data_IF_156551650315
#
_entry.id   IF_156551650315
#
_cell.length_a   1.000
_cell.length_b   1.000
_cell.length_c   1.000
_cell.angle_alpha   90.00
_cell.angle_beta   90.00
_cell.angle_gamma   90.00
#
_symmetry.space_group_name_H-M   'P 1'
#
loop_
_entity.id
_entity.type
_entity.pdbx_description
1 polymer ?
#
# COMPACT_ATOMS: atom_id res chain seq x y z
N UNK A 1 -69.07 -9.37 20.01
CA UNK A 1 -67.66 -8.96 20.09
C UNK A 1 -67.07 -10.20 19.64
N UNK A 2 -67.24 -11.30 18.55
CA UNK A 2 -66.54 -12.71 19.00
C UNK A 2 -65.83 -12.85 17.42
N UNK A 3 -65.67 -11.95 16.53
CA UNK A 3 -65.23 -12.42 14.70
C UNK A 3 -64.16 -11.75 14.58
N UNK A 4 -63.40 -10.68 15.55
CA UNK A 4 -62.17 -10.10 15.24
C UNK A 4 -60.75 -11.27 14.83
N UNK A 5 -61.10 -12.19 15.15
CA UNK A 5 -59.64 -13.37 15.39
C UNK A 5 -59.95 -14.24 14.59
N UNK A 6 -60.77 -14.66 13.57
CA UNK A 6 -60.91 -15.54 12.84
C UNK A 6 -60.73 -15.09 11.18
N UNK A 7 -59.71 -14.65 10.93
CA UNK A 7 -58.73 -14.68 10.04
C UNK A 7 -57.51 -14.91 9.88
N UNK A 8 -56.68 -16.16 10.19
CA UNK A 8 -55.49 -16.50 9.99
C UNK A 8 -54.74 -16.19 8.51
N UNK A 9 -55.40 -16.25 7.77
CA UNK A 9 -54.86 -16.29 6.29
C UNK A 9 -54.26 -14.36 6.42
N UNK A 10 -54.88 -13.36 6.84
CA UNK A 10 -54.42 -12.17 7.08
C UNK A 10 -53.38 -12.14 8.12
N UNK A 11 -53.21 -12.88 9.27
CA UNK A 11 -52.46 -12.83 10.28
C UNK A 11 -50.91 -13.85 9.34
N UNK A 12 -51.11 -14.26 8.85
CA UNK A 12 -49.98 -15.27 8.31
C UNK A 12 -49.01 -14.36 7.40
N UNK A 13 -50.12 -13.53 6.04
CA UNK A 13 -49.46 -13.04 5.32
C UNK A 13 -48.31 -11.64 6.03
N UNK A 14 -49.12 -11.02 6.95
CA UNK A 14 -48.70 -10.01 7.76
C UNK A 14 -47.33 -10.72 8.40
N UNK A 15 -46.78 -11.89 9.24
CA UNK A 15 -45.92 -11.93 9.48
C UNK A 15 -44.99 -12.42 8.77
N UNK A 16 -45.47 -13.45 7.76
CA UNK A 16 -44.26 -13.30 6.70
C UNK A 16 -43.69 -12.21 5.78
N UNK A 17 -44.14 -10.96 5.77
CA UNK A 17 -43.72 -9.98 5.39
C UNK A 17 -42.42 -9.51 6.17
N UNK A 18 -42.91 -9.92 7.61
CA UNK A 18 -42.21 -9.48 9.06
C UNK A 18 -40.75 -10.03 9.08
N UNK A 19 -41.01 -11.21 9.05
CA UNK A 19 -40.13 -12.46 8.48
C UNK A 19 -38.98 -11.90 7.43
N UNK A 20 -39.40 -11.79 6.24
CA UNK A 20 -38.94 -11.24 4.75
C UNK A 20 -38.20 -10.11 5.64
N UNK A 21 -39.16 -9.02 5.62
CA UNK A 21 -37.95 -7.77 6.23
C UNK A 21 -37.37 -8.12 7.04
N UNK A 22 -37.19 -8.86 8.84
CA UNK A 22 -35.88 -9.21 9.19
C UNK A 22 -34.66 -9.51 8.54
N UNK A 23 -35.07 -10.32 7.81
CA UNK A 23 -34.27 -11.17 7.13
C UNK A 23 -33.23 -9.83 5.92
N UNK A 24 -34.10 -9.10 5.39
CA UNK A 24 -33.54 -8.14 4.49
C UNK A 24 -32.78 -7.48 5.22
N UNK A 25 -33.15 -6.91 6.04
CA UNK A 25 -32.71 -6.02 7.38
C UNK A 25 -31.37 -6.58 8.13
N UNK A 26 -31.07 -7.74 8.15
CA UNK A 26 -30.11 -8.69 8.77
C UNK A 26 -28.61 -8.43 7.60
N UNK A 27 -29.15 -8.99 6.32
CA UNK A 27 -28.50 -8.77 5.17
C UNK A 27 -27.86 -7.33 4.80
N UNK A 28 -28.36 -6.48 4.98
CA UNK A 28 -28.47 -4.70 5.02
C UNK A 28 -26.92 -4.46 5.50
N UNK A 29 -27.57 -5.05 7.10
CA UNK A 29 -26.64 -4.75 8.21
C UNK A 29 -25.54 -5.45 7.78
N UNK A 30 -24.97 -6.63 7.30
CA UNK A 30 -24.10 -7.48 7.69
C UNK A 30 -23.12 -6.90 5.95
N UNK A 31 -23.85 -6.73 4.86
CA UNK A 31 -23.08 -6.08 4.26
C UNK A 31 -23.03 -4.34 4.44
N UNK A 32 -23.34 -3.64 4.91
CA UNK A 32 -22.85 -2.42 5.20
C UNK A 32 -21.70 -2.67 6.09
N UNK A 33 -21.64 -3.26 7.26
CA UNK A 33 -20.19 -3.24 8.24
C UNK A 33 -19.69 -3.71 7.23
N UNK A 34 -19.52 -4.97 6.44
CA UNK A 34 -18.35 -5.36 5.48
C UNK A 34 -17.83 -4.54 4.46
N UNK A 35 -18.71 -3.38 3.81
CA UNK A 35 -18.63 -2.64 2.66
C UNK A 35 -17.36 -1.87 2.70
N UNK A 36 -16.89 -1.29 3.80
CA UNK A 36 -15.21 -0.32 3.77
C UNK A 36 -14.64 -1.50 3.55
N UNK A 37 -14.53 -2.98 4.00
CA UNK A 37 -13.23 -3.55 3.72
C UNK A 37 -12.94 -4.61 2.67
N UNK A 38 -14.33 -4.49 1.97
CA UNK A 38 -14.54 -5.72 0.77
C UNK A 38 -14.15 -4.26 -0.26
N UNK A 39 -14.33 -2.96 -0.58
CA UNK A 39 -14.90 -2.35 -1.88
C UNK A 39 -13.46 -1.07 -1.49
N UNK A 40 -12.94 -0.70 -0.18
CA UNK A 40 -11.57 0.30 -0.54
C UNK A 40 -11.11 -0.80 0.00
N UNK A 41 -10.78 -1.30 1.54
CA UNK A 41 -9.41 -1.64 2.14
C UNK A 41 -8.64 -3.00 1.32
N UNK A 42 -9.37 -3.80 0.71
CA UNK A 42 -8.63 -4.45 -0.07
C UNK A 42 -8.30 -4.79 -1.60
N UNK A 43 -9.24 -3.73 -1.97
CA UNK A 43 -8.51 -3.04 -3.42
C UNK A 43 -7.21 -2.30 -3.66
N UNK A 44 -7.27 -1.32 -2.28
CA UNK A 44 -6.23 -0.43 -1.82
C UNK A 44 -5.20 -1.01 -1.48
N UNK A 45 -4.63 -2.24 -1.06
CA UNK A 45 -3.64 -3.47 0.14
C UNK A 45 -3.74 -3.73 -1.43
N UNK A 46 -4.15 -4.10 -2.46
CA UNK A 46 -3.60 -4.50 -3.27
C UNK A 46 -2.56 -4.23 -4.72
N UNK A 47 -3.56 -2.73 -5.38
CA UNK A 47 -2.98 -1.38 -5.37
C UNK A 47 -1.49 -1.16 -4.62
N UNK A 48 -1.67 -0.98 -3.57
CA UNK A 48 -0.17 -0.82 -2.63
C UNK A 48 1.12 -1.25 -2.58
N UNK A 49 0.33 -3.19 -3.20
CA UNK A 49 1.65 -3.79 -3.18
C UNK A 49 2.50 -3.77 -4.39
N UNK A 50 1.68 -3.59 -5.40
CA UNK A 50 2.24 -3.38 -6.76
C UNK A 50 2.84 -2.05 -6.88
N UNK A 51 2.27 -1.14 -6.55
CA UNK A 51 2.95 0.61 -6.86
C UNK A 51 3.94 0.04 -5.99
N UNK A 52 4.17 -0.13 -4.78
CA UNK A 52 4.93 -0.07 -3.88
C UNK A 52 6.77 -1.12 -4.51
N UNK A 53 6.03 -2.03 -5.07
CA UNK A 53 7.43 -2.84 -5.64
C UNK A 53 7.39 -1.96 -6.89
N UNK A 54 6.52 -1.32 -8.04
CA UNK A 54 7.39 -0.47 -8.75
C UNK A 54 8.27 0.69 -8.19
N UNK A 55 7.96 1.20 -7.45
CA UNK A 55 8.55 2.16 -7.09
C UNK A 55 10.19 2.01 -6.51
N UNK A 56 10.09 0.46 -5.36
CA UNK A 56 11.54 0.17 -5.08
C UNK A 56 12.19 -0.40 -6.50
N UNK A 57 11.56 -0.87 -7.62
CA UNK A 57 12.34 -1.12 -8.59
C UNK A 57 12.55 -0.09 -9.73
N UNK A 58 11.77 1.05 -9.55
CA UNK A 58 12.51 2.09 -10.10
C UNK A 58 13.68 2.43 -9.35
N UNK A 59 14.01 2.79 -8.00
CA UNK A 59 14.50 3.27 -7.55
C UNK A 59 16.19 1.99 -7.64
N UNK A 60 15.78 0.62 -7.75
CA UNK A 60 16.83 -0.65 -7.52
C UNK A 60 17.48 0.15 -9.30
N UNK A 61 16.76 0.40 -10.26
CA UNK A 61 17.02 0.59 -11.68
C UNK A 61 18.18 1.39 -11.13
N UNK A 62 17.39 3.03 -10.87
CA UNK A 62 18.43 4.42 -10.78
C UNK A 62 19.89 3.87 -10.20
N UNK A 63 19.95 3.36 -8.66
CA UNK A 63 21.15 2.97 -8.58
C UNK A 63 21.95 2.03 -9.21
N UNK A 64 21.46 1.25 -10.11
CA UNK A 64 21.89 0.89 -11.04
C UNK A 64 22.75 1.70 -12.19
N UNK A 65 22.15 2.51 -12.61
CA UNK A 65 22.37 3.49 -13.97
C UNK A 65 23.05 4.60 -12.80
N UNK A 66 23.57 5.03 -11.90
CA UNK A 66 24.32 5.66 -10.83
C UNK A 66 25.25 4.62 -10.76
N UNK A 67 25.54 3.77 -10.47
CA UNK A 67 26.75 2.85 -10.54
C UNK A 67 27.34 2.35 -12.23
N UNK A 68 26.47 2.89 -13.14
CA UNK A 68 27.54 2.87 -14.31
C UNK A 68 28.35 4.12 -14.80
N UNK A 69 27.65 4.88 -14.40
CA UNK A 69 28.53 6.31 -14.52
C UNK A 69 29.15 6.91 -13.28
N UNK A 70 29.26 6.08 -12.47
CA UNK A 70 30.26 6.74 -11.30
C UNK A 70 31.60 7.16 -11.61
N UNK A 71 32.18 8.18 -11.53
CA UNK A 71 32.95 8.86 -11.08
C UNK A 71 34.41 8.00 -10.34
N UNK A 72 35.73 7.93 -10.91
CA UNK A 72 36.56 7.22 -10.54
C UNK A 72 37.02 8.35 -9.06
N UNK A 73 36.81 9.75 -8.79
CA UNK A 73 37.05 10.61 -8.57
C UNK A 73 36.28 11.56 -8.47
N UNK A 74 34.68 12.06 -7.99
CA UNK A 74 33.67 12.81 -8.05
C UNK A 74 32.47 12.79 -7.14
N UNK A 75 31.26 13.56 -7.47
CA UNK A 75 30.05 13.58 -6.96
C UNK A 75 29.56 13.38 -7.70
N UNK A 76 28.19 12.45 -7.56
CA UNK A 76 26.93 12.99 -8.40
C UNK A 76 25.65 12.68 -7.95
N UNK A 77 25.22 13.64 -8.08
CA UNK A 77 23.80 14.04 -7.68
C UNK A 77 22.79 13.34 -8.22
N UNK A 78 22.12 12.82 -8.22
CA UNK A 78 20.54 12.43 -8.50
C UNK A 78 19.38 12.98 -8.36
N UNK A 79 18.63 13.43 -9.25
CA UNK A 79 17.34 13.71 -8.41
C UNK A 79 16.73 13.34 -8.82
N UNK A 80 15.16 13.00 -8.57
CA UNK A 80 14.00 11.72 -8.90
C UNK A 80 13.01 12.09 -7.79
N UNK A 81 12.31 11.77 -8.79
CA UNK A 81 10.39 11.92 -8.27
C UNK A 81 9.71 10.83 -8.10
N UNK A 82 9.49 10.08 -6.93
CA UNK A 82 8.58 9.48 -6.35
C UNK A 82 6.95 10.09 -6.60
N UNK A 83 5.49 9.02 -6.52
CA UNK A 83 4.34 9.55 -6.19
C UNK A 83 4.68 9.55 -4.92
N UNK A 84 3.54 10.89 -4.35
CA UNK A 84 3.55 11.52 -3.34
C UNK A 84 2.72 10.15 -2.12
N UNK A 85 1.49 9.50 -3.07
CA UNK A 85 0.74 8.60 -2.62
C UNK A 85 0.91 7.08 -3.66
N UNK A 86 0.60 6.37 -2.52
CA UNK A 86 0.46 5.12 -3.21
C UNK A 86 -0.74 4.35 -2.55
N UNK A 87 -1.32 4.04 -3.51
CA UNK A 87 -2.85 3.66 -3.09
C UNK A 87 -3.39 5.27 -2.18
N UNK A 88 -3.93 4.81 -1.30
CA UNK A 88 -4.34 6.34 -0.54
C UNK A 88 -3.52 6.33 0.86
N UNK A 89 -2.53 6.42 0.57
CA UNK A 89 -1.19 6.17 1.44
C UNK A 89 0.13 7.16 1.46
N UNK A 90 0.72 7.42 2.12
CA UNK A 90 2.41 7.93 2.09
C UNK A 90 2.85 6.93 2.87
N UNK A 91 4.08 7.05 2.15
CA UNK A 91 4.85 6.27 2.05
C UNK A 91 6.46 6.47 2.35
N UNK A 92 7.50 5.90 2.84
CA UNK A 92 8.75 5.95 3.14
C UNK A 92 9.77 5.02 2.78
N UNK A 93 10.83 5.14 2.21
CA UNK A 93 11.52 4.62 1.47
C UNK A 93 12.81 4.59 2.59
N UNK A 94 13.40 3.33 2.70
CA UNK A 94 14.77 2.87 3.04
C UNK A 94 15.40 2.31 2.83
N UNK A 95 16.40 2.67 2.24
CA UNK A 95 17.84 2.09 2.00
C UNK A 95 18.46 1.87 3.07
N UNK A 96 18.54 0.88 3.26
CA UNK A 96 19.28 -0.07 4.51
C UNK A 96 20.31 -0.95 4.08
N UNK A 97 21.37 -0.51 3.92
CA UNK A 97 22.52 -1.86 3.38
C UNK A 97 23.49 -2.21 4.25
N UNK A 98 23.03 -2.37 5.86
CA UNK A 98 24.15 -2.86 6.79
C UNK A 98 23.80 -4.33 7.12
N UNK A 99 22.49 -5.09 6.65
CA UNK A 99 22.29 -6.67 6.45
C UNK A 99 22.42 -6.99 4.85
N UNK A 100 23.08 -8.42 4.82
CA UNK A 100 23.41 -9.14 3.68
C UNK A 100 22.82 -9.18 2.28
N UNK A 101 21.68 -8.58 2.15
CA UNK A 101 20.83 -9.10 0.96
C UNK A 101 20.45 -7.64 -0.12
N UNK A 102 20.92 -6.17 0.65
CA UNK A 102 21.02 -5.41 0.07
C UNK A 102 19.44 -4.93 -0.80
N UNK A 103 18.92 -4.59 -0.02
CA UNK A 103 16.70 -4.52 0.43
C UNK A 103 16.66 -2.60 0.11
N UNK A 104 15.88 -2.65 -0.56
CA UNK A 104 15.26 -1.27 -0.29
C UNK A 104 13.77 -1.51 0.16
N UNK A 105 13.42 -1.02 1.13
CA UNK A 105 12.30 -0.96 2.05
C UNK A 105 11.47 0.33 1.65
N UNK A 106 10.31 -0.52 0.94
CA UNK A 106 9.05 0.91 1.02
C UNK A 106 7.92 0.44 1.97
N UNK A 107 7.83 1.21 3.09
CA UNK A 107 6.78 1.08 3.81
C UNK A 107 6.23 2.38 4.10
N UNK A 108 4.59 1.73 4.23
CA UNK A 108 4.06 2.51 4.23
C UNK A 108 3.26 2.81 6.05
N UNK A 109 3.70 3.75 6.53
CA UNK A 109 3.07 4.32 8.22
C UNK A 109 1.89 4.11 8.74
N UNK A 110 0.70 3.87 7.50
CA UNK A 110 -0.53 3.68 8.01
C UNK A 110 -1.21 2.15 8.29
N UNK A 111 -1.14 1.40 6.82
CA UNK A 111 -0.92 0.38 7.09
C UNK A 111 0.02 -0.98 7.35
N UNK A 112 1.09 0.03 7.57
CA UNK A 112 2.23 -1.53 8.27
C UNK A 112 2.96 -1.88 6.80
N UNK A 113 2.31 -1.87 5.82
CA UNK A 113 2.52 -2.46 4.76
C UNK A 113 4.12 -2.49 4.65
N UNK A 114 5.09 -3.12 3.82
CA UNK A 114 5.83 -3.30 3.68
C UNK A 114 6.38 -4.44 2.16
N UNK A 115 7.01 -3.45 1.56
CA UNK A 115 7.55 -3.93 0.36
C UNK A 115 9.60 -3.96 0.16
N UNK A 116 9.68 -5.07 -0.31
CA UNK A 116 11.37 -5.00 -0.03
C UNK A 116 11.66 -5.63 -1.48
N UNK A 117 12.55 -4.66 -2.18
CA UNK A 117 13.22 -5.00 -3.69
C UNK A 117 14.56 -4.91 -3.21
N UNK A 118 15.14 -6.20 -4.26
CA UNK A 118 16.50 -6.51 -3.81
C UNK A 118 17.49 -5.90 -4.92
N UNK A 119 18.40 -5.22 -4.79
CA UNK A 119 19.34 -4.23 -5.68
C UNK A 119 20.59 -5.70 -6.30
N UNK A 120 20.39 -6.12 -7.24
CA UNK A 120 20.97 -7.28 -7.19
C UNK A 120 22.49 -6.85 -7.44
N UNK A 121 23.20 -7.08 -6.41
CA UNK A 121 24.54 -7.55 -5.37
C UNK A 121 25.62 -6.40 -5.92
N UNK A 122 25.26 -5.04 -6.78
CA UNK A 122 25.87 -4.10 -7.00
C UNK A 122 26.01 -3.02 -5.78
N UNK A 123 25.39 -3.23 -4.81
CA UNK A 123 25.59 -2.38 -3.85
C UNK A 123 26.83 -2.78 -2.64
N UNK A 124 27.71 -3.73 -3.36
CA UNK A 124 28.65 -4.07 -2.46
C UNK A 124 30.15 -3.61 -2.24
N UNK A 125 29.81 -2.99 -3.41
CA UNK A 125 30.78 -1.40 -4.40
C UNK A 125 30.98 0.05 -3.77
N UNK A 126 29.53 0.30 -3.86
CA UNK A 126 28.96 1.28 -3.13
C UNK A 126 27.39 1.69 -1.79
N UNK A 127 28.54 1.78 -1.22
CA UNK A 127 27.02 1.41 0.22
C UNK A 127 25.99 2.79 -0.06
N UNK A 128 24.91 2.99 -0.64
CA UNK A 128 23.80 3.46 -0.31
C UNK A 128 23.17 3.74 1.12
N UNK A 129 23.06 4.49 1.80
CA UNK A 129 22.20 4.60 3.08
C UNK A 129 21.59 5.59 3.13
N UNK A 130 20.33 5.76 2.67
CA UNK A 130 19.40 6.86 3.10
C UNK A 130 17.56 6.85 3.26
N UNK A 131 17.40 7.81 3.87
CA UNK A 131 15.51 7.34 4.32
C UNK A 131 15.48 8.32 3.34
N UNK A 132 14.10 8.32 2.32
CA UNK A 132 13.27 9.12 1.68
C UNK A 132 11.68 8.90 2.46
N UNK A 133 11.07 10.40 2.64
CA UNK A 133 9.61 10.39 2.99
C UNK A 133 8.88 10.71 1.32
N UNK A 134 7.79 9.76 1.26
CA UNK A 134 6.67 10.32 0.11
C UNK A 134 6.26 12.04 -0.08
N UNK A 135 6.15 12.28 1.31
CA UNK A 135 5.73 13.77 1.90
C UNK A 135 6.59 14.48 1.35
N UNK A 136 7.81 14.68 0.83
CA UNK A 136 8.37 15.26 0.29
C UNK A 136 8.43 15.67 -1.30
N UNK A 137 8.53 17.03 -2.01
CA UNK A 137 8.57 16.93 -3.54
C UNK A 137 10.00 17.09 -3.73
N UNK A 138 10.99 16.82 -3.81
CA UNK A 138 12.12 16.55 -3.99
C UNK A 138 12.84 15.46 -3.59
N UNK A 139 13.58 14.83 -4.12
CA UNK A 139 14.52 13.74 -3.63
C UNK A 139 15.61 13.32 -4.18
N UNK A 140 16.78 13.22 -3.61
CA UNK A 140 18.20 12.81 -4.28
C UNK A 140 18.96 12.10 -3.80
N UNK A 141 19.49 11.04 -4.74
CA UNK A 141 20.52 10.32 -4.09
C UNK A 141 21.41 10.39 -4.75
N UNK A 142 22.87 10.95 -3.89
CA UNK A 142 23.96 11.36 -3.28
C UNK A 142 24.79 10.52 -3.79
N UNK A 143 26.06 10.48 -4.66
CA UNK A 143 27.49 9.48 -4.30
C UNK A 143 28.68 10.79 -4.05
N UNK A 144 29.35 10.26 -2.83
CA UNK A 144 30.63 11.33 -3.20
C UNK A 144 31.80 10.22 -2.81
N UNK A 145 32.46 10.00 -3.74
CA UNK A 145 33.43 8.89 -3.70
C UNK A 145 34.66 9.26 -2.60
N UNK A 146 34.38 10.62 -2.38
CA UNK A 146 35.90 11.15 -1.67
C UNK A 146 35.60 10.95 0.42
N UNK A 147 34.23 11.07 0.20
CA UNK A 147 33.84 10.57 1.59
C UNK A 147 34.16 9.26 2.58
#
# INVERSE_FOLDING_TARGET
MKNLFKDEKGASLLFEYILVTLICIGFFMTVTLNSNEIFIKTPNEAVMQDEMSDVGNMMSTMITDMYLVLPPNGNIDTGYRIPEKVGRENYVINANIAYTNQIIEVISASSGKNVRVTIGGIARTMPINGTASSSSTQHVISYDSTR
#
